data_IF_239734335799
#
_entry.id   IF_239734335799
#
_cell.length_a   1.000
_cell.length_b   1.000
_cell.length_c   1.000
_cell.angle_alpha   90.00
_cell.angle_beta   90.00
_cell.angle_gamma   90.00
#
_symmetry.space_group_name_H-M   'P 1'
#
loop_
_entity.id
_entity.type
_entity.pdbx_description
1 polymer ?
#
# COMPACT_ATOMS: atom_id res chain seq x y z
N UNK A 1 4.61 30.11 17.88
CA UNK A 1 4.69 28.34 17.62
C UNK A 1 3.99 27.78 17.47
N UNK A 2 3.63 27.53 15.92
CA UNK A 2 2.31 27.15 16.07
C UNK A 2 2.09 25.28 15.65
N UNK A 3 1.68 25.14 17.08
CA UNK A 3 0.88 23.62 16.87
C UNK A 3 -0.22 23.60 15.90
N UNK A 4 0.48 23.05 14.46
CA UNK A 4 -0.35 22.67 13.60
C UNK A 4 -0.51 21.44 13.61
N UNK A 5 -1.12 20.53 14.74
CA UNK A 5 -1.93 19.60 14.71
C UNK A 5 -1.97 19.10 13.32
N UNK A 6 -0.55 18.13 12.57
CA UNK A 6 -1.46 17.60 11.13
C UNK A 6 -2.98 16.82 11.35
N UNK A 7 -3.66 17.03 10.38
CA UNK A 7 -4.64 16.42 10.03
C UNK A 7 -4.43 14.49 10.23
N UNK A 8 -4.86 14.00 11.49
CA UNK A 8 -4.79 12.35 11.06
C UNK A 8 -5.45 12.14 10.10
N UNK A 9 -5.22 11.79 9.05
CA UNK A 9 -5.82 11.24 7.98
C UNK A 9 -6.31 9.91 8.23
N UNK A 10 -7.73 9.71 8.62
CA UNK A 10 -8.88 8.69 9.10
C UNK A 10 -8.81 7.63 7.97
N UNK A 11 -8.42 6.04 8.35
CA UNK A 11 -8.33 5.47 7.01
C UNK A 11 -7.47 4.60 7.10
N UNK A 12 -6.79 3.76 8.07
CA UNK A 12 -5.88 2.72 8.30
C UNK A 12 -6.29 1.79 8.94
N UNK A 13 -6.61 0.48 8.54
CA UNK A 13 -6.79 -0.72 9.71
C UNK A 13 -5.61 -1.32 10.26
N UNK A 14 -5.05 -0.55 11.36
CA UNK A 14 -3.78 -0.95 11.70
C UNK A 14 -4.10 -2.01 12.85
N UNK A 15 -4.00 -3.21 12.41
CA UNK A 15 -3.60 -4.20 13.47
C UNK A 15 -2.49 -4.28 13.63
N UNK A 16 -2.25 -4.12 14.89
CA UNK A 16 -0.56 -4.17 15.19
C UNK A 16 0.91 -4.60 14.53
N UNK A 17 0.14 -5.51 13.62
CA UNK A 17 1.84 -6.04 12.91
C UNK A 17 1.30 -5.58 11.18
N UNK A 18 0.66 -5.32 10.85
CA UNK A 18 0.37 -4.62 9.56
C UNK A 18 -0.59 -3.76 9.11
N UNK A 19 0.57 -2.56 7.82
CA UNK A 19 -0.84 -1.69 7.40
C UNK A 19 -1.51 -1.84 6.28
N UNK A 20 -3.29 -1.52 6.01
CA UNK A 20 -3.97 -1.75 5.34
C UNK A 20 -5.04 -0.37 5.46
N UNK A 21 -3.98 0.33 4.30
CA UNK A 21 -4.79 1.99 3.67
C UNK A 21 -6.04 1.54 3.52
N UNK A 22 -7.08 2.41 3.33
CA UNK A 22 -8.10 2.87 2.90
C UNK A 22 -8.15 3.87 1.81
N UNK A 23 -8.80 2.97 0.68
CA UNK A 23 -9.21 3.95 -0.91
C UNK A 23 -7.98 3.00 -1.98
N UNK A 24 -7.85 2.46 -1.57
CA UNK A 24 -6.78 0.91 -2.40
C UNK A 24 -7.91 -0.37 -2.61
N UNK A 25 -7.91 -0.56 -4.10
CA UNK A 25 -8.24 -2.13 -3.91
C UNK A 25 -7.54 -3.26 -4.21
N UNK A 26 -7.85 -4.18 -3.06
CA UNK A 26 -6.88 -5.64 -2.97
C UNK A 26 -7.13 -6.79 -3.58
N UNK A 27 -6.28 -7.55 -3.91
CA UNK A 27 -5.93 -9.21 -4.43
C UNK A 27 -6.12 -10.47 -3.12
N UNK A 28 -6.77 -11.28 -3.33
CA UNK A 28 -6.61 -12.38 -2.52
C UNK A 28 -5.09 -13.03 -2.69
N UNK A 29 -4.34 -12.39 -3.81
CA UNK A 29 -2.66 -12.64 -3.43
C UNK A 29 -1.74 -11.61 -2.91
N UNK A 30 -2.29 -10.70 -1.79
CA UNK A 30 -1.60 -9.76 -1.22
C UNK A 30 -1.36 -8.66 -1.96
N UNK A 31 -1.76 -8.27 -3.29
CA UNK A 31 -1.74 -7.21 -4.18
C UNK A 31 -2.33 -5.65 -3.67
N UNK A 32 -2.02 -4.69 -3.90
CA UNK A 32 -2.89 -3.50 -4.29
C UNK A 32 -3.08 -2.91 -5.43
N UNK A 33 -4.08 -2.40 -5.82
CA UNK A 33 -4.15 -1.14 -6.85
C UNK A 33 -4.91 0.37 -6.41
N UNK A 34 -3.79 0.98 -6.63
CA UNK A 34 -5.05 2.90 -6.58
C UNK A 34 -4.95 2.97 -8.32
N UNK A 35 -6.20 3.58 -8.41
CA UNK A 35 -6.94 4.57 -9.77
C UNK A 35 -6.31 5.68 -9.52
N UNK A 36 -5.24 6.01 -10.73
CA UNK A 36 -4.82 7.25 -10.48
C UNK A 36 -5.58 8.27 -11.56
N UNK A 37 -6.25 9.61 -11.36
CA UNK A 37 -6.70 10.82 -11.85
C UNK A 37 -6.28 10.71 -13.01
N UNK A 38 -5.28 10.48 -14.04
CA UNK A 38 -5.28 10.03 -15.42
C UNK A 38 -5.55 8.94 -16.04
N UNK A 39 -6.21 7.66 -15.38
CA UNK A 39 -6.92 6.31 -15.52
C UNK A 39 -6.08 5.11 -15.66
N UNK A 40 -4.41 5.34 -15.23
CA UNK A 40 -3.98 4.68 -14.74
C UNK A 40 -4.18 4.12 -13.68
N UNK A 41 -3.10 2.81 -13.50
CA UNK A 41 -3.47 2.03 -11.71
C UNK A 41 -1.75 1.41 -11.98
N UNK A 42 -2.04 2.28 -10.30
CA UNK A 42 -0.45 2.15 -9.55
C UNK A 42 -0.66 0.95 -8.77
N UNK A 43 0.13 -0.24 -9.09
CA UNK A 43 -0.25 -1.55 -8.21
C UNK A 43 1.45 -2.35 -7.39
N UNK A 44 0.82 -2.77 -6.47
CA UNK A 44 1.72 -3.33 -5.20
C UNK A 44 1.71 -4.48 -4.83
N UNK A 45 3.01 -4.86 -3.74
CA UNK A 45 2.11 -5.52 -2.90
C UNK A 45 1.90 -5.36 -1.36
N UNK A 46 1.27 -5.68 -0.66
CA UNK A 46 0.36 -5.53 0.46
C UNK A 46 1.74 -5.23 1.48
N UNK A 47 1.85 -4.63 2.59
CA UNK A 47 2.83 -4.62 3.85
C UNK A 47 2.54 -5.89 4.19
N UNK A 48 1.47 -6.84 4.40
CA UNK A 48 2.07 -8.08 4.98
C UNK A 48 2.25 -9.05 4.01
N UNK A 49 2.43 -9.00 2.51
CA UNK A 49 3.43 -9.58 1.84
C UNK A 49 4.35 -9.24 1.57
N UNK A 50 5.27 -7.87 2.19
CA UNK A 50 6.67 -7.47 1.74
C UNK A 50 7.38 -8.21 3.45
N UNK A 51 6.81 -8.01 4.25
CA UNK A 51 6.97 -8.76 5.64
C UNK A 51 6.95 -9.94 5.83
N UNK A 52 6.60 -10.72 4.96
CA UNK A 52 6.99 -12.30 4.48
C UNK A 52 7.36 -12.57 3.57
N UNK A 53 8.27 -11.53 2.31
CA UNK A 53 9.03 -12.13 1.80
C UNK A 53 10.66 -11.43 2.65
N UNK A 54 10.65 -10.91 3.92
CA UNK A 54 12.03 -10.83 4.02
C UNK A 54 12.45 -9.35 3.69
N UNK A 55 14.08 -9.75 3.34
CA UNK A 55 14.44 -8.78 2.25
C UNK A 55 14.40 -9.06 0.28
N UNK A 56 13.72 -8.23 0.10
CA UNK A 56 13.31 -8.09 -1.39
C UNK A 56 14.82 -7.85 -1.94
N UNK A 57 15.15 -8.70 -2.55
CA UNK A 57 16.52 -8.51 -3.38
C UNK A 57 16.48 -8.68 -4.81
N UNK A 58 15.43 -8.73 -5.37
CA UNK A 58 15.21 -8.63 -7.08
C UNK A 58 13.72 -9.02 -7.33
N UNK A 59 13.74 -8.29 -8.03
CA UNK A 59 12.22 -8.05 -8.71
C UNK A 59 11.64 -8.60 -10.38
N UNK A 60 10.95 -9.20 -10.70
CA UNK A 60 10.52 -9.35 -12.34
C UNK A 60 9.90 -8.58 -12.40
N UNK A 61 9.33 -7.23 -13.50
CA UNK A 61 8.59 -7.03 -14.21
C UNK A 61 8.32 -7.25 -15.86
N UNK A 62 6.77 -7.77 -15.91
CA UNK A 62 6.36 -7.95 -17.45
C UNK A 62 7.23 -7.32 -17.97
N UNK A 63 7.38 -7.56 -19.44
CA UNK A 63 7.40 -7.49 -20.83
C UNK A 63 6.13 -6.44 -21.12
N UNK A 64 6.65 -5.27 -21.93
CA UNK A 64 5.57 -4.38 -22.36
C UNK A 64 4.90 -4.65 -23.74
#
# INVERSE_FOLDING_TARGET
MGGGGEPAEVGALSTSEYEVPEGLYYTREHEWAKVLEDGTVLMGITDYAQEKLHEVVNVELPEV
#
